data_IF_824482528860
#
_entry.id   IF_824482528860
#
_cell.length_a   1.000
_cell.length_b   1.000
_cell.length_c   1.000
_cell.angle_alpha   90.00
_cell.angle_beta   90.00
_cell.angle_gamma   90.00
#
_symmetry.space_group_name_H-M   'P 1'
#
loop_
_entity.id
_entity.type
_entity.pdbx_description
1 polymer ?
#
# COMPACT_ATOMS: atom_id res chain seq x y z
N UNK A 1 4.46 4.61 0.01
CA UNK A 1 2.78 5.50 -0.33
C UNK A 1 2.14 4.28 -0.50
N UNK A 2 0.61 4.49 -0.22
CA UNK A 2 -0.03 3.47 -0.62
C UNK A 2 -1.48 4.35 -1.92
N UNK A 3 -1.91 3.84 -2.71
CA UNK A 3 -2.53 4.59 -3.83
C UNK A 3 -3.84 3.74 -3.91
N UNK A 4 -4.60 4.58 -3.44
CA UNK A 4 -6.01 4.46 -3.42
C UNK A 4 -7.17 5.83 -3.65
N UNK A 5 -7.67 5.70 -4.14
CA UNK A 5 -9.04 6.96 -4.32
C UNK A 5 -8.98 8.07 -2.68
N UNK A 6 -8.86 7.21 -2.13
CA UNK A 6 -8.78 7.91 -0.55
C UNK A 6 -7.85 8.50 -0.16
N UNK A 7 -6.38 8.15 -0.80
CA UNK A 7 -5.48 9.07 -0.58
C UNK A 7 -5.35 10.31 -1.20
N UNK A 8 -6.07 10.79 -2.10
CA UNK A 8 -6.51 11.76 -2.71
C UNK A 8 -5.69 13.18 -2.31
N UNK A 9 -7.06 13.15 -1.35
CA UNK A 9 -6.64 14.81 -0.70
C UNK A 9 -5.15 14.78 0.19
N UNK A 10 -4.96 13.79 0.63
CA UNK A 10 -3.69 13.78 1.62
C UNK A 10 -2.70 13.92 0.87
N UNK A 11 -2.56 13.67 -0.92
CA UNK A 11 -1.02 13.40 -1.74
C UNK A 11 -1.53 14.86 -2.18
N UNK A 12 -2.77 15.58 -2.48
CA UNK A 12 -3.16 16.66 -3.11
C UNK A 12 -2.16 17.51 -1.94
N UNK A 13 -2.60 17.60 -0.55
CA UNK A 13 -2.13 18.54 0.61
C UNK A 13 -0.37 18.47 0.56
N UNK A 14 0.19 17.08 0.48
CA UNK A 14 1.43 16.93 0.76
C UNK A 14 2.37 17.49 -0.16
N UNK A 15 1.83 17.80 -1.61
CA UNK A 15 2.57 18.27 -2.69
C UNK A 15 3.04 19.72 -2.46
N UNK A 16 1.89 20.71 -2.01
CA UNK A 16 1.65 21.68 -1.91
C UNK A 16 2.69 22.33 -0.96
N UNK A 17 3.06 21.57 0.50
CA UNK A 17 3.75 21.60 1.61
C UNK A 17 4.97 22.29 1.30
N UNK A 18 5.51 23.63 1.55
CA UNK A 18 6.72 23.96 1.47
C UNK A 18 7.58 23.69 2.60
N UNK A 19 7.33 23.13 3.35
CA UNK A 19 8.19 22.51 4.65
C UNK A 19 8.80 21.36 3.93
N UNK A 20 8.71 20.54 3.10
CA UNK A 20 9.51 19.20 2.52
C UNK A 20 10.60 19.39 1.65
N UNK A 21 11.69 19.16 1.88
CA UNK A 21 12.67 18.93 1.20
C UNK A 21 12.86 17.72 0.26
N UNK A 22 11.69 17.72 -0.28
CA UNK A 22 11.67 16.43 -1.62
C UNK A 22 12.91 16.08 -1.76
N UNK A 23 13.92 16.68 -2.52
CA UNK A 23 15.52 16.44 -3.07
C UNK A 23 16.11 15.27 -2.16
N UNK A 24 15.82 14.94 -0.71
CA UNK A 24 15.97 14.35 0.25
C UNK A 24 15.64 12.74 0.36
N UNK A 25 14.42 12.69 -0.14
CA UNK A 25 13.05 11.56 0.22
C UNK A 25 13.37 10.73 -0.86
N UNK A 26 13.77 9.36 -0.87
CA UNK A 26 13.53 8.23 -1.56
C UNK A 26 12.28 7.81 -1.41
N UNK A 27 11.72 7.55 -2.70
CA UNK A 27 9.95 7.17 -2.58
C UNK A 27 9.75 6.15 -2.95
N UNK A 28 8.79 5.06 -2.17
CA UNK A 28 8.57 3.74 -2.31
C UNK A 28 6.61 3.85 -2.75
N UNK A 29 6.34 2.57 -3.54
CA UNK A 29 4.59 2.08 -3.33
C UNK A 29 4.73 1.06 -2.68
N UNK A 30 4.04 0.67 -2.03
CA UNK A 30 3.82 -0.92 -1.32
C UNK A 30 3.00 -1.83 -2.28
N UNK A 31 2.36 -1.80 -3.39
CA UNK A 31 1.98 -2.81 -3.67
C UNK A 31 1.73 -2.44 -4.91
N UNK A 32 1.37 -3.38 -6.21
CA UNK A 32 0.94 -3.51 -7.39
C UNK A 32 0.73 -4.48 -8.27
N UNK A 33 -0.82 -4.44 -9.23
CA UNK A 33 -1.05 -5.50 -9.86
C UNK A 33 0.05 -6.24 -10.88
N UNK A 34 -0.66 -7.76 -10.59
CA UNK A 34 0.82 -8.14 -11.36
C UNK A 34 -0.06 -8.48 -12.87
N UNK A 35 0.50 -8.06 -13.79
CA UNK A 35 -0.37 -7.98 -15.37
C UNK A 35 -0.56 -6.82 -16.26
N UNK A 36 -0.80 -5.88 -15.18
CA UNK A 36 -1.38 -4.84 -15.71
C UNK A 36 0.02 -3.80 -16.60
N UNK A 37 -0.42 -2.92 -17.20
CA UNK A 37 0.77 -2.23 -17.81
C UNK A 37 1.05 -1.08 -17.19
N UNK A 38 2.35 -0.66 -16.90
CA UNK A 38 3.07 0.44 -15.81
C UNK A 38 1.68 1.71 -16.07
N UNK A 39 1.50 1.72 -17.63
CA UNK A 39 0.54 3.30 -17.86
C UNK A 39 -0.93 3.09 -17.54
N UNK A 40 -1.11 2.04 -17.28
CA UNK A 40 -2.57 1.91 -17.24
C UNK A 40 -3.57 2.60 -16.30
N UNK A 41 -4.61 3.75 -16.33
CA UNK A 41 -4.88 4.11 -15.42
C UNK A 41 -5.14 3.40 -13.79
N UNK A 42 -5.13 2.00 -13.99
CA UNK A 42 -5.63 1.29 -12.83
C UNK A 42 -4.02 0.89 -11.99
N UNK A 43 -2.69 1.17 -12.67
CA UNK A 43 -1.64 0.61 -11.80
C UNK A 43 -1.09 1.53 -11.11
N UNK A 44 -1.03 1.16 -9.50
CA UNK A 44 -0.88 1.70 -8.61
C UNK A 44 0.87 2.86 -9.08
N UNK A 45 1.30 2.40 -9.16
CA UNK A 45 2.40 3.69 -9.80
C UNK A 45 2.53 4.38 -11.10
N UNK A 46 1.32 4.38 -11.39
CA UNK A 46 1.25 5.20 -12.51
C UNK A 46 -0.28 6.27 -11.55
N UNK A 47 -0.63 5.79 -10.49
CA UNK A 47 -1.78 6.47 -9.99
C UNK A 47 -1.11 7.45 -8.88
N UNK A 48 0.22 7.52 -8.01
CA UNK A 48 1.25 7.95 -7.82
C UNK A 48 1.90 8.70 -8.50
N UNK A 49 2.26 8.49 -9.41
CA UNK A 49 2.96 9.16 -10.37
C UNK A 49 2.44 10.31 -10.45
N UNK A 50 1.00 10.16 -11.31
CA UNK A 50 0.44 11.32 -11.56
C UNK A 50 0.09 12.54 -10.75
N UNK A 51 -0.13 11.62 -9.03
CA UNK A 51 -0.55 12.01 -8.20
C UNK A 51 0.71 12.96 -7.31
N UNK A 52 1.74 12.27 -7.21
CA UNK A 52 2.48 13.16 -6.62
C UNK A 52 4.44 12.26 -6.90
N UNK A 53 4.71 11.09 -7.30
CA UNK A 53 5.76 11.40 -8.27
C UNK A 53 6.59 11.85 -9.03
N UNK A 54 5.67 12.59 -9.95
CA UNK A 54 6.28 13.81 -11.07
C UNK A 54 5.91 15.13 -10.72
N UNK A 55 5.51 15.19 -9.39
CA UNK A 55 4.72 16.62 -9.05
C UNK A 55 6.02 17.19 -7.99
N UNK A 56 6.73 16.25 -7.91
CA UNK A 56 7.63 17.06 -6.49
C UNK A 56 9.05 16.27 -6.62
N UNK A 57 10.55 16.87 -6.11
CA UNK A 57 11.41 16.55 -7.24
C UNK A 57 11.99 15.77 -6.23
N UNK A 58 11.38 14.03 -6.02
CA UNK A 58 11.94 13.32 -4.78
C UNK A 58 13.49 12.82 -5.60
N UNK A 59 14.40 12.75 -4.59
CA UNK A 59 15.80 12.01 -4.78
C UNK A 59 15.90 10.42 -5.65
N UNK A 60 15.03 9.76 -4.81
CA UNK A 60 14.53 8.46 -6.33
C UNK A 60 13.30 8.43 -6.26
N UNK A 61 12.63 7.44 -7.18
CA UNK A 61 11.28 6.79 -7.11
C UNK A 61 11.30 5.81 -7.53
N UNK A 62 10.85 4.85 -6.67
CA UNK A 62 11.39 3.11 -6.99
C UNK A 62 9.95 2.50 -7.07
N UNK A 63 9.80 1.69 -8.11
CA UNK A 63 8.59 0.96 -8.68
C UNK A 63 8.92 -0.82 -9.00
N UNK A 64 7.32 -1.11 -8.18
CA UNK A 64 7.70 -2.06 -8.46
C UNK A 64 7.08 -2.63 -10.01
N UNK A 65 7.36 -3.57 -10.34
CA UNK A 65 7.27 -4.35 -11.52
C UNK A 65 6.60 -5.54 -11.94
N UNK A 66 4.76 -5.05 -12.07
CA UNK A 66 3.89 -5.77 -12.59
C UNK A 66 4.25 -6.98 -13.62
N UNK A 67 4.93 -6.51 -14.64
CA UNK A 67 4.94 -6.92 -15.70
C UNK A 67 6.42 -7.73 -15.55
N UNK A 68 7.33 -7.87 -14.42
CA UNK A 68 8.53 -8.82 -14.55
C UNK A 68 8.38 -10.43 -15.13
N UNK A 69 9.43 -10.91 -15.55
CA UNK A 69 9.27 -12.45 -16.36
C UNK A 69 9.47 -12.86 -15.26
N UNK A 70 9.80 -12.40 -14.44
CA UNK A 70 10.36 -13.51 -12.75
C UNK A 70 9.83 -12.57 -11.77
N UNK A 71 8.76 -12.89 -11.11
CA UNK A 71 8.54 -12.09 -10.07
C UNK A 71 8.97 -12.54 -8.59
N UNK A 72 9.73 -13.23 -8.68
CA UNK A 72 10.61 -13.79 -7.37
C UNK A 72 12.00 -12.56 -7.54
N UNK A 73 12.51 -12.65 -8.56
CA UNK A 73 13.68 -12.14 -8.92
C UNK A 73 13.34 -10.23 -8.73
N UNK A 74 12.45 -9.93 -9.28
CA UNK A 74 11.44 -8.76 -8.56
C UNK A 74 11.62 -8.46 -7.09
N UNK A 75 10.23 -9.58 -6.47
CA UNK A 75 10.31 -9.20 -4.97
C UNK A 75 11.96 -9.43 -4.75
N UNK A 76 12.51 -9.86 -4.78
CA UNK A 76 14.07 -9.96 -4.41
C UNK A 76 14.83 -8.40 -4.58
N UNK A 77 14.88 -7.98 -6.17
CA UNK A 77 15.06 -6.56 -6.55
C UNK A 77 14.39 -5.68 -5.20
N UNK A 78 13.43 -5.76 -5.33
CA UNK A 78 12.51 -4.49 -4.51
C UNK A 78 12.86 -4.65 -2.94
N UNK A 79 13.28 -5.72 -2.45
CA UNK A 79 13.51 -6.30 -1.13
C UNK A 79 14.70 -5.83 -0.98
N UNK A 80 15.58 -5.82 -1.68
CA UNK A 80 17.31 -5.07 -1.73
C UNK A 80 17.54 -3.81 -1.81
N UNK A 81 16.67 -3.17 -2.29
CA UNK A 81 15.89 -1.70 -2.56
C UNK A 81 15.56 -1.02 -1.27
N UNK A 82 14.55 -2.10 -0.27
CA UNK A 82 14.18 -1.48 0.65
C UNK A 82 15.04 -1.49 2.02
N UNK A 83 16.13 -2.61 1.76
CA UNK A 83 17.10 -2.87 2.89
C UNK A 83 18.18 -1.83 2.43
N UNK A 84 18.44 -0.94 1.57
CA UNK A 84 19.87 -0.16 1.09
C UNK A 84 19.11 1.18 1.62
N UNK A 85 17.61 1.41 1.71
CA UNK A 85 17.17 2.41 2.13
C UNK A 85 15.91 2.13 2.83
N UNK A 86 16.18 2.01 4.11
CA UNK A 86 15.45 1.73 4.95
C UNK A 86 13.71 2.88 5.14
N UNK A 87 12.73 2.41 5.46
CA UNK A 87 11.89 3.57 5.11
C UNK A 87 11.25 3.42 6.64
N UNK A 88 11.32 5.25 6.73
CA UNK A 88 11.17 6.22 7.65
C UNK A 88 9.62 6.49 7.81
N UNK A 89 8.69 6.66 7.16
CA UNK A 89 7.30 6.97 6.74
C UNK A 89 6.49 5.95 6.08
N UNK A 90 5.72 5.59 6.64
CA UNK A 90 4.59 4.37 5.65
C UNK A 90 3.31 5.91 5.89
N UNK A 91 2.83 6.24 4.47
CA UNK A 91 1.57 6.41 4.49
C UNK A 91 0.41 5.37 3.82
N UNK A 92 -0.64 5.12 4.42
CA UNK A 92 -1.33 3.34 4.24
C UNK A 92 -2.59 4.15 4.46
N UNK A 93 -3.70 3.13 3.92
CA UNK A 93 -4.90 3.19 4.02
C UNK A 93 -5.68 1.86 4.37
N UNK A 94 -6.53 1.62 4.93
CA UNK A 94 -7.48 0.10 5.53
C UNK A 94 -8.45 -0.10 4.33
N UNK A 95 -8.15 -1.23 3.98
CA UNK A 95 -8.88 -1.75 3.03
C UNK A 95 -10.70 -2.14 3.82
N UNK A 96 -11.48 -2.83 3.08
CA UNK A 96 -13.08 -2.72 3.63
C UNK A 96 -13.11 -4.00 4.44
N UNK A 97 -11.93 -5.10 3.81
CA UNK A 97 -12.13 -6.10 5.05
C UNK A 97 -10.87 -6.02 6.07
N UNK A 98 -10.16 -4.91 6.28
CA UNK A 98 -9.44 -4.40 7.03
C UNK A 98 -7.60 -5.03 7.01
N UNK A 99 -7.46 -5.18 5.38
CA UNK A 99 -6.20 -5.39 5.14
C UNK A 99 -5.21 -3.54 4.97
N UNK A 100 -4.19 -4.02 4.61
CA UNK A 100 -3.01 -3.21 4.60
C UNK A 100 -2.06 -3.47 3.55
N UNK A 101 -1.97 -2.53 2.45
CA UNK A 101 -1.34 -3.14 1.13
C UNK A 101 -2.29 -3.90 0.74
N UNK A 102 -1.57 -5.36 -0.40
CA UNK A 102 -2.22 -6.49 -0.34
C UNK A 102 -2.00 -7.71 0.73
N UNK A 103 -1.97 -6.99 1.87
CA UNK A 103 -2.35 -8.17 3.08
C UNK A 103 -3.73 -8.29 3.59
N UNK A 104 -4.35 -8.97 2.70
CA UNK A 104 -5.99 -9.45 2.98
C UNK A 104 -5.69 -10.57 4.33
N UNK A 105 -6.74 -11.06 4.85
CA UNK A 105 -6.57 -11.65 5.72
C UNK A 105 -6.28 -13.10 5.90
N UNK A 106 -6.47 -13.95 4.52
CA UNK A 106 -6.20 -15.33 4.24
C UNK A 106 -4.45 -15.09 3.85
N UNK A 107 -3.86 -13.93 3.24
CA UNK A 107 -2.56 -14.40 3.07
C UNK A 107 -1.76 -13.18 4.29
N UNK A 108 -2.50 -12.61 4.73
CA UNK A 108 -1.86 -11.67 5.96
C UNK A 108 -0.77 -12.76 6.74
N UNK A 109 0.05 -12.23 7.11
CA UNK A 109 1.31 -13.07 8.06
C UNK A 109 1.99 -11.99 8.85
N UNK A 110 1.69 -12.02 10.26
CA UNK A 110 2.45 -11.11 11.48
C UNK A 110 4.11 -11.00 11.12
N UNK A 111 4.63 -12.46 10.64
CA UNK A 111 5.78 -12.88 10.98
C UNK A 111 6.45 -13.84 10.12
N UNK A 112 5.75 -12.68 8.77
CA UNK A 112 6.42 -12.97 7.27
C UNK A 112 7.72 -12.99 7.25
N UNK A 113 8.57 -13.77 6.69
CA UNK A 113 10.07 -13.41 6.62
C UNK A 113 10.63 -12.80 5.48
N UNK A 114 9.37 -12.69 4.31
CA UNK A 114 9.75 -11.78 3.23
C UNK A 114 9.50 -10.62 3.61
N UNK A 115 9.97 -9.50 2.68
CA UNK A 115 10.25 -7.98 2.73
C UNK A 115 8.77 -7.51 1.57
N UNK A 116 8.96 -8.61 0.50
CA UNK A 116 7.82 -8.27 -0.95
C UNK A 116 7.72 -9.70 -1.04
N UNK A 117 6.26 -10.00 -1.55
CA UNK A 117 6.10 -11.42 -1.98
C UNK A 117 5.06 -11.35 -2.93
N UNK A 118 4.51 -12.22 -3.57
CA UNK A 118 3.43 -12.57 -4.43
C UNK A 118 1.95 -13.24 -3.33
N UNK A 119 1.32 -12.35 -3.64
CA UNK A 119 -0.32 -12.79 -3.37
C UNK A 119 -1.39 -13.23 -4.41
N UNK A 120 -2.28 -14.01 -4.01
CA UNK A 120 -3.60 -14.10 -4.31
C UNK A 120 -4.24 -13.19 -3.64
N UNK A 121 -5.38 -12.20 -4.77
CA UNK A 121 -6.12 -11.04 -4.16
C UNK A 121 -7.58 -11.91 -3.82
N UNK A 122 -8.16 -11.70 -2.39
CA UNK A 122 -9.21 -11.82 -1.98
C UNK A 122 -10.47 -11.69 -3.11
N UNK A 123 -11.62 -12.17 -3.15
CA UNK A 123 -12.36 -11.54 -3.50
C UNK A 123 -13.16 -10.41 -3.16
N UNK A 124 -13.28 -10.03 -1.97
CA UNK A 124 -13.57 -8.96 -1.06
C UNK A 124 -12.57 -7.82 -1.52
N UNK A 125 -11.73 -7.56 -1.57
CA UNK A 125 -10.35 -6.89 -2.18
C UNK A 125 -10.90 -6.33 -3.78
N UNK A 126 -10.54 -7.50 -4.13
CA UNK A 126 -10.95 -7.35 -5.99
C UNK A 126 -12.90 -6.85 -6.11
N UNK A 127 -13.49 -7.34 -5.16
CA UNK A 127 -14.84 -6.28 -5.90
C UNK A 127 -14.46 -5.01 -5.00
N UNK A 128 -13.89 -4.56 -4.51
CA UNK A 128 -13.89 -3.32 -3.79
C UNK A 128 -13.23 -2.36 -5.08
N UNK A 129 -12.28 -2.56 -5.45
CA UNK A 129 -11.85 -2.12 -6.70
C UNK A 129 -13.08 -1.78 -8.12
N UNK A 130 -13.94 -2.71 -8.21
CA UNK A 130 -14.79 -2.56 -8.82
C UNK A 130 -16.00 -1.19 -7.82
N UNK A 131 -16.24 -1.58 -7.07
CA UNK A 131 -16.85 -0.49 -6.21
C UNK A 131 -16.66 1.17 -6.43
N UNK A 132 -14.91 0.97 -5.83
CA UNK A 132 -14.23 2.23 -6.40
C UNK A 132 -14.31 2.61 -7.64
N UNK A 133 -14.99 2.23 -8.77
CA UNK A 133 -14.73 2.46 -10.04
C UNK A 133 -13.50 2.26 -10.42
N UNK A 134 -12.19 1.66 -9.67
CA UNK A 134 -10.94 1.56 -10.45
C UNK A 134 -11.02 0.14 -12.02
N UNK A 135 -11.85 -0.60 -11.75
CA UNK A 135 -12.23 -1.25 -12.72
C UNK A 135 -13.87 -1.63 -12.92
N UNK A 136 -14.43 -1.70 -14.49
CA UNK A 136 -15.31 -1.56 -14.73
C UNK A 136 -16.42 -3.38 -14.32
N UNK A 137 -15.36 -4.48 -14.36
CA UNK A 137 -16.02 -5.48 -14.18
C UNK A 137 -15.21 -6.29 -13.25
N UNK A 138 -15.77 -6.99 -12.30
CA UNK A 138 -14.57 -7.78 -11.45
C UNK A 138 -13.72 -9.21 -12.06
N UNK A 139 -14.15 -9.72 -13.57
CA UNK A 139 -13.01 -10.08 -14.22
C UNK A 139 -11.80 -9.95 -14.66
N UNK A 140 -12.31 -8.38 -14.83
CA UNK A 140 -10.95 -7.29 -15.34
C UNK A 140 -9.80 -7.00 -13.97
N UNK A 141 -10.16 -7.17 -12.39
CA UNK A 141 -9.22 -7.00 -11.49
C UNK A 141 -8.17 -7.94 -11.68
N UNK A 142 -7.02 -7.88 -11.77
CA UNK A 142 -5.77 -9.05 -11.65
C UNK A 142 -6.46 -9.83 -10.78
N UNK A 143 -5.71 -10.61 -10.69
CA UNK A 143 -6.17 -12.16 -9.43
C UNK A 143 -5.13 -12.36 -8.77
N UNK A 144 -3.92 -11.71 -8.85
CA UNK A 144 -2.25 -11.49 -8.27
C UNK A 144 -1.81 -10.21 -8.39
N UNK A 145 -1.19 -10.11 -7.05
CA UNK A 145 -0.37 -8.91 -6.50
C UNK A 145 1.18 -8.69 -6.22
N UNK A 146 1.88 -8.03 -6.47
CA UNK A 146 3.04 -7.79 -5.29
C UNK A 146 3.00 -7.33 -4.11
N UNK A 147 3.48 -7.13 -2.97
CA UNK A 147 2.83 -6.25 -1.76
C UNK A 147 4.40 -6.42 -0.80
N UNK A 148 4.18 -5.84 -0.39
CA UNK A 148 4.74 -5.32 0.60
C UNK A 148 4.32 -5.80 2.06
N UNK A 149 5.35 -6.99 2.65
CA UNK A 149 4.49 -7.69 3.75
C UNK A 149 4.21 -7.05 4.81
N UNK A 150 3.68 -7.15 6.13
CA UNK A 150 3.46 -6.42 7.24
C UNK A 150 4.55 -6.29 8.28
N UNK A 151 5.48 -7.14 8.54
CA UNK A 151 6.96 -6.64 8.74
C UNK A 151 7.43 -5.91 8.35
N UNK A 152 7.27 -5.86 7.09
CA UNK A 152 7.93 -4.86 6.08
C UNK A 152 7.55 -3.28 6.21
N UNK A 153 6.25 -3.23 6.14
CA UNK A 153 5.46 -1.94 6.57
C UNK A 153 5.88 -1.34 7.85
N UNK A 154 5.88 -2.09 8.82
CA UNK A 154 5.80 -2.04 10.71
C UNK A 154 7.60 -1.70 10.98
N UNK A 155 8.17 -2.09 9.98
CA UNK A 155 9.97 -1.45 10.02
C UNK A 155 9.73 0.03 10.11
N UNK A 156 9.14 0.76 9.69
CA UNK A 156 9.16 2.57 9.43
C UNK A 156 8.70 3.20 10.75
N UNK A 157 9.24 4.06 11.18
CA UNK A 157 9.48 5.03 12.58
C UNK A 157 7.89 5.58 12.38
N UNK A 158 7.09 5.93 11.59
CA UNK A 158 6.00 6.70 11.73
C UNK A 158 5.24 6.33 10.55
N UNK A 159 4.31 5.92 10.80
CA UNK A 159 2.52 5.41 9.88
C UNK A 159 1.94 6.39 9.97
N UNK A 160 1.44 6.99 8.87
CA UNK A 160 -0.14 8.41 8.81
C UNK A 160 -1.15 6.79 7.85
N UNK A 161 -2.10 6.85 8.46
CA UNK A 161 -3.07 5.69 8.29
C UNK A 161 -4.09 6.66 8.06
N UNK A 162 -4.87 7.24 6.83
CA UNK A 162 -5.57 7.65 5.99
C UNK A 162 -6.92 6.95 5.40
N UNK A 163 -8.09 7.43 6.36
CA UNK A 163 -9.15 6.26 6.07
C UNK A 163 -10.30 7.20 5.82
N UNK A 164 -10.63 8.06 5.03
CA UNK A 164 -11.89 9.23 5.10
C UNK A 164 -13.15 8.98 4.65
N UNK A 165 -13.43 7.02 3.90
CA UNK A 165 -14.62 6.99 3.24
C UNK A 165 -15.42 6.02 4.42
N UNK A 166 -17.05 6.31 4.60
CA UNK A 166 -17.63 6.04 5.31
C UNK A 166 -18.05 4.36 5.38
N UNK A 167 -17.57 4.34 3.93
CA UNK A 167 -17.42 2.26 3.60
C UNK A 167 -16.59 1.32 4.21
N UNK A 168 -15.58 2.45 4.81
CA UNK A 168 -14.34 1.67 5.85
C UNK A 168 -14.71 1.79 7.31
N UNK A 169 -15.94 2.08 7.56
CA UNK A 169 -16.03 2.56 9.24
C UNK A 169 -16.43 1.22 10.09
N UNK A 170 -16.55 -0.25 9.46
CA UNK A 170 -16.85 -1.07 10.30
C UNK A 170 -14.69 -1.77 10.03
N UNK A 171 -14.34 -1.50 8.88
CA UNK A 171 -12.73 -2.31 8.93
C UNK A 171 -11.76 -0.83 10.26
N UNK A 172 -12.40 0.31 9.95
CA UNK A 172 -11.24 1.08 11.51
C UNK A 172 -12.11 0.34 12.48
N UNK A 173 -13.38 0.44 12.61
CA UNK A 173 -13.84 0.09 14.39
C UNK A 173 -13.24 -1.21 14.44
N UNK A 174 -13.02 -2.45 13.47
CA UNK A 174 -12.65 -3.41 13.61
C UNK A 174 -10.61 -3.73 14.16
N UNK A 175 -10.79 -2.44 13.68
CA UNK A 175 -8.69 -2.46 13.58
C UNK A 175 -8.42 -1.58 14.99
N UNK A 176 -9.78 -0.69 15.43
CA UNK A 176 -9.17 -0.17 16.97
C UNK A 176 -9.87 -0.77 18.33
N UNK A 177 -11.00 -1.76 17.86
CA UNK A 177 -11.75 -2.30 18.91
C UNK A 177 -11.78 -3.58 18.95
N UNK A 178 -11.22 -4.47 18.08
CA UNK A 178 -11.01 -5.93 17.37
C UNK A 178 -9.88 -6.30 18.30
N UNK A 179 -9.72 -7.53 18.06
CA UNK A 179 -8.78 -8.64 18.50
C UNK A 179 -7.58 -8.36 17.38
N UNK A 180 -6.57 -7.85 18.05
CA UNK A 180 -5.40 -7.64 16.91
C UNK A 180 -5.14 -9.41 16.32
N UNK A 181 -5.19 -9.50 15.47
CA UNK A 181 -5.35 -10.48 14.47
C UNK A 181 -4.95 -10.53 13.17
N UNK A 182 -4.72 -11.44 12.39
CA UNK A 182 -4.47 -11.79 10.87
C UNK A 182 -5.89 -11.54 10.20
N UNK A 183 -6.83 -11.77 10.68
CA UNK A 183 -8.22 -11.60 10.11
C UNK A 183 -8.70 -10.19 10.11
N UNK A 184 -7.68 -9.47 10.73
CA UNK A 184 -8.13 -7.92 10.56
C UNK A 184 -6.87 -7.04 10.58
N UNK A 185 -6.13 -7.06 9.21
CA UNK A 185 -4.49 -6.90 9.32
C UNK A 185 -4.34 -5.47 9.80
N UNK A 186 -5.31 -4.80 9.68
CA UNK A 186 -4.85 -3.31 10.04
C UNK A 186 -4.72 -2.94 11.76
N UNK A 187 -5.55 -4.01 12.53
CA UNK A 187 -5.14 -4.19 13.70
C UNK A 187 -3.84 -4.42 14.40
N UNK A 188 -2.70 -4.88 13.58
CA UNK A 188 -1.15 -4.99 14.36
C UNK A 188 -0.64 -3.41 14.03
N UNK A 189 -1.17 -2.49 13.45
CA UNK A 189 -0.72 -0.96 13.42
C UNK A 189 -1.09 -0.53 14.86
N UNK A 190 -2.28 -0.88 15.80
CA UNK A 190 -2.42 -0.54 17.18
C UNK A 190 -1.07 -0.71 17.91
N UNK A 191 -0.10 -1.82 17.96
CA UNK A 191 1.19 -2.17 18.80
C UNK A 191 2.18 -1.32 18.38
N UNK A 192 1.96 -0.27 17.31
CA UNK A 192 2.78 1.24 17.01
C UNK A 192 2.31 2.22 17.62
N UNK A 193 1.57 2.50 17.76
CA UNK A 193 0.57 3.65 18.50
C UNK A 193 0.92 4.18 20.04
N UNK A 194 1.83 4.08 20.01
CA UNK A 194 2.30 4.43 22.15
C UNK A 194 1.87 5.89 21.87
N UNK A 195 1.15 6.63 21.28
CA UNK A 195 0.64 7.71 21.93
C UNK A 195 -0.44 8.77 21.13
N UNK A 196 -1.64 7.57 20.96
CA UNK A 196 -2.88 7.44 20.51
C UNK A 196 -3.42 8.48 21.34
N UNK A 197 -3.27 9.72 21.36
CA UNK A 197 -4.45 10.37 22.84
C UNK A 197 -5.48 11.44 22.07
#
# INVERSE_FOLDING_TARGET
FAAAPSQNEFLSHLIHSKQIDWSRINAFHMDEYIGIHPEAPQSFGNFLRQRIFDKVPFKTVNYLNGQAENLEEECKRYSELLLRHPVDIVCLGIGENGHIAFNDPDVANFNDSHLVKVVELDPICRQQQVNEKCFETFDLVPAKALTLTIPALLKADWMFCIVPFKNKANAVYNTLYGEISEKCPASICLLYTSDAA
#
